data_IF_018186240661
#
_entry.id   IF_018186240661
#
_cell.length_a   1.000
_cell.length_b   1.000
_cell.length_c   1.000
_cell.angle_alpha   90.00
_cell.angle_beta   90.00
_cell.angle_gamma   90.00
#
_symmetry.space_group_name_H-M   'P 1'
#
loop_
_entity.id
_entity.type
_entity.pdbx_description
1 polymer ?
#
# COMPACT_ATOMS: atom_id res chain seq x y z
N UNK A 1 -15.00 -3.29 -16.06
CA UNK A 1 -14.10 -2.95 -15.88
C UNK A 1 -12.72 -3.02 -16.46
N UNK A 2 -12.05 -2.60 -17.10
CA UNK A 2 -10.68 -2.94 -17.70
C UNK A 2 -9.77 -2.86 -17.32
N UNK A 3 -8.85 -3.98 -17.52
CA UNK A 3 -7.22 -4.28 -16.77
C UNK A 3 -6.63 -2.75 -16.96
N UNK A 4 -7.02 -1.47 -17.67
CA UNK A 4 -6.07 -0.31 -17.50
C UNK A 4 -6.88 0.18 -16.12
N UNK A 5 -8.65 0.50 -15.93
CA UNK A 5 -9.39 1.37 -15.05
C UNK A 5 -8.82 0.18 -13.79
N UNK A 6 -9.19 -1.35 -13.71
CA UNK A 6 -7.98 -2.16 -12.28
C UNK A 6 -7.03 -0.98 -11.95
N UNK A 7 -6.12 -0.90 -12.66
CA UNK A 7 -4.74 -0.03 -12.80
C UNK A 7 -4.80 1.40 -11.99
N UNK A 8 -5.29 2.02 -12.85
CA UNK A 8 -5.37 3.23 -12.44
C UNK A 8 -6.41 3.83 -10.48
N UNK A 9 -7.20 2.90 -10.66
CA UNK A 9 -7.84 2.21 -9.29
C UNK A 9 -6.60 2.17 -8.19
N UNK A 10 -5.96 0.66 -8.53
CA UNK A 10 -4.52 0.57 -7.40
C UNK A 10 -3.93 1.47 -7.42
N UNK A 11 -3.56 2.42 -8.39
CA UNK A 11 -2.43 3.46 -8.17
C UNK A 11 -2.84 4.83 -7.47
N UNK A 12 -4.77 4.93 -7.96
CA UNK A 12 -5.01 6.04 -6.85
C UNK A 12 -5.46 5.76 -5.31
N UNK A 13 -5.71 4.17 -5.30
CA UNK A 13 -5.41 3.76 -3.84
C UNK A 13 -4.38 4.09 -2.91
N UNK A 14 -2.74 3.09 -3.72
CA UNK A 14 -1.89 3.51 -3.02
C UNK A 14 -1.33 5.07 -2.74
N UNK A 15 -1.25 5.56 -3.98
CA UNK A 15 -1.17 7.34 -4.10
C UNK A 15 -1.63 7.89 -2.50
N UNK A 16 -3.02 7.27 -2.20
CA UNK A 16 -3.94 8.12 -0.99
C UNK A 16 -3.08 7.62 0.28
N UNK A 17 -2.64 6.04 0.42
CA UNK A 17 -1.96 5.93 1.31
C UNK A 17 -0.86 6.90 1.71
N UNK A 18 -0.02 6.55 0.47
CA UNK A 18 1.44 7.66 0.44
C UNK A 18 1.04 8.59 1.19
N UNK A 19 0.25 9.92 0.77
CA UNK A 19 0.15 10.79 1.37
C UNK A 19 -0.89 10.59 2.99
N UNK A 20 -1.31 9.86 3.29
CA UNK A 20 -1.70 9.84 4.46
C UNK A 20 -0.20 9.14 5.22
N UNK A 21 0.70 8.60 4.64
CA UNK A 21 1.76 8.28 5.45
C UNK A 21 2.95 9.38 5.49
N UNK A 22 3.03 10.79 4.62
CA UNK A 22 3.23 11.91 4.65
C UNK A 22 2.50 12.49 6.03
N UNK A 23 1.19 12.65 6.12
CA UNK A 23 1.11 13.36 7.33
C UNK A 23 1.23 12.60 8.50
N UNK A 24 1.14 11.31 8.60
CA UNK A 24 1.50 10.70 9.55
C UNK A 24 3.04 10.96 9.96
N UNK A 25 4.29 11.17 8.67
CA UNK A 25 5.18 11.39 9.41
C UNK A 25 5.83 13.08 9.98
N UNK A 26 5.06 13.64 9.18
CA UNK A 26 5.30 14.95 9.85
C UNK A 26 4.67 15.65 10.67
N UNK A 27 3.54 14.44 11.28
CA UNK A 27 2.71 14.49 12.91
C UNK A 27 3.62 13.95 13.63
N UNK A 28 4.53 12.93 13.45
CA UNK A 28 5.50 12.10 14.31
C UNK A 28 4.94 10.81 14.64
N UNK A 29 3.54 10.60 13.83
CA UNK A 29 2.68 9.23 14.30
C UNK A 29 3.53 7.86 13.58
N UNK A 30 4.08 6.88 14.63
CA UNK A 30 5.07 6.32 13.80
C UNK A 30 4.33 5.19 13.26
N UNK A 31 3.56 4.84 14.35
CA UNK A 31 1.98 3.76 14.39
C UNK A 31 1.76 3.62 13.16
N UNK A 32 1.12 5.30 12.95
CA UNK A 32 -0.24 5.50 11.29
C UNK A 32 0.92 5.04 9.98
N UNK A 33 2.52 5.95 10.33
CA UNK A 33 3.21 6.03 8.91
C UNK A 33 3.42 4.33 9.17
N UNK A 34 3.42 4.01 10.05
CA UNK A 34 3.90 2.33 9.52
C UNK A 34 2.67 1.44 8.47
N UNK A 35 1.21 1.99 9.37
CA UNK A 35 0.24 1.37 8.83
C UNK A 35 -0.14 1.74 7.03
N UNK A 36 -0.04 3.14 7.14
CA UNK A 36 -0.15 3.54 5.80
C UNK A 36 0.50 2.85 4.84
N UNK A 37 2.72 3.04 5.34
CA UNK A 37 3.26 2.66 4.32
C UNK A 37 2.82 0.78 3.82
N UNK A 38 2.41 0.00 4.87
CA UNK A 38 2.01 -1.04 4.70
C UNK A 38 0.38 -1.26 3.53
N UNK A 39 0.00 -0.66 3.86
CA UNK A 39 -1.63 -0.49 2.77
C UNK A 39 -1.02 0.07 1.64
N UNK A 40 -0.41 1.03 1.19
CA UNK A 40 0.42 1.29 0.18
C UNK A 40 1.07 0.35 -0.46
N UNK A 41 1.57 -0.28 0.02
CA UNK A 41 2.82 -1.62 -0.61
C UNK A 41 2.02 -2.88 -0.53
N UNK A 42 0.71 -3.22 0.56
CA UNK A 42 -0.31 -4.25 -0.21
C UNK A 42 -0.93 -3.49 -1.38
N UNK A 43 -1.28 -2.54 -1.45
CA UNK A 43 -2.34 -2.22 -2.51
C UNK A 43 -1.34 -2.14 -4.23
N UNK A 44 -0.07 -1.65 -4.07
CA UNK A 44 0.70 -1.96 -4.97
C UNK A 44 1.02 -3.47 -5.08
N UNK A 45 1.41 -4.48 -4.59
CA UNK A 45 1.57 -5.89 -4.61
C UNK A 45 0.24 -6.76 -5.39
N UNK A 46 -0.62 -5.86 -5.32
CA UNK A 46 -2.29 -6.88 -6.37
C UNK A 46 -1.76 -6.23 -7.34
N UNK A 47 -1.43 -4.97 -8.01
CA UNK A 47 -1.35 -4.84 -9.44
C UNK A 47 0.52 -5.22 -9.73
N UNK A 48 1.23 -5.69 -9.24
CA UNK A 48 2.40 -5.93 -9.42
C UNK A 48 2.26 -7.67 -10.09
N UNK A 49 3.52 -8.05 -10.79
CA UNK A 49 4.02 -9.52 -11.08
C UNK A 49 4.40 -9.96 -9.40
N UNK A 50 4.00 -11.67 -9.68
CA UNK A 50 3.96 -12.66 -8.29
C UNK A 50 5.16 -12.40 -7.83
N UNK A 51 6.55 -12.29 -8.64
CA UNK A 51 7.66 -12.08 -7.68
C UNK A 51 8.12 -10.73 -7.01
N UNK A 52 6.99 -10.13 -7.53
CA UNK A 52 7.29 -8.65 -6.10
C UNK A 52 6.74 -8.61 -5.20
N UNK A 53 5.43 -9.79 -5.12
CA UNK A 53 5.40 -10.37 -3.41
C UNK A 53 6.26 -11.30 -3.17
N UNK A 54 6.96 -11.90 -3.45
CA UNK A 54 7.82 -12.66 -3.06
C UNK A 54 9.25 -12.47 -2.38
N UNK A 55 9.17 -10.97 -2.83
CA UNK A 55 10.28 -9.98 -2.37
C UNK A 55 9.50 -8.85 -1.57
N UNK A 56 8.26 -8.40 -1.43
CA UNK A 56 7.85 -7.51 -0.48
C UNK A 56 7.93 -7.79 1.50
N UNK A 57 8.13 -6.65 1.99
CA UNK A 57 8.18 -6.84 3.42
C UNK A 57 7.01 -7.89 3.85
N UNK A 58 7.37 -8.70 4.58
CA UNK A 58 6.16 -9.16 5.50
C UNK A 58 5.13 -8.44 6.30
N UNK A 59 5.85 -7.46 6.65
CA UNK A 59 4.74 -6.07 7.45
C UNK A 59 3.46 -5.52 6.47
N UNK A 60 3.78 -5.77 5.51
CA UNK A 60 2.58 -5.17 4.72
C UNK A 60 1.06 -6.16 4.57
N UNK A 61 1.72 -7.29 5.18
CA UNK A 61 0.67 -8.60 5.27
C UNK A 61 -0.49 -8.70 6.46
N UNK A 62 0.70 -8.13 7.81
CA UNK A 62 0.46 -8.63 8.73
C UNK A 62 -1.03 -8.11 9.78
N UNK A 63 -1.48 -7.20 8.64
CA UNK A 63 -2.89 -6.43 9.17
C UNK A 63 -3.99 -6.87 8.63
N UNK A 64 -4.32 -8.01 7.35
CA UNK A 64 -4.74 -8.01 6.62
C UNK A 64 -6.11 -9.15 7.41
N UNK A 65 -7.22 -8.94 8.01
CA UNK A 65 -7.88 -9.74 9.13
C UNK A 65 -8.38 -10.32 7.45
N UNK A 66 -8.49 -11.67 7.96
CA UNK A 66 -9.19 -12.90 7.06
C UNK A 66 -10.38 -12.90 6.97
#
# INVERSE_FOLDING_TARGET
>A
MTDKELHDIILEDAFNHLKDAQHALDTGDAEELAACLAEAGFTLCTALPGSYAERAPDAWFEGGVA
#
